data_IF_927786545988
#
_entry.id   IF_927786545988
#
_cell.length_a   1.000
_cell.length_b   1.000
_cell.length_c   1.000
_cell.angle_alpha   90.00
_cell.angle_beta   90.00
_cell.angle_gamma   90.00
#
_symmetry.space_group_name_H-M   'P 1'
#
loop_
_entity.id
_entity.type
_entity.pdbx_description
1 polymer ?
#
# COMPACT_ATOMS: atom_id res chain seq x y z
N UNK A 1 22.36 3.02 -19.72
CA UNK A 1 21.24 3.38 -20.12
C UNK A 1 20.92 2.40 -21.32
N UNK A 2 20.00 1.30 -21.61
CA UNK A 2 19.77 0.83 -22.78
C UNK A 2 19.04 -0.75 -22.77
N UNK A 3 19.13 -1.18 -21.77
CA UNK A 3 18.24 -2.52 -21.50
C UNK A 3 16.25 -3.03 -22.28
N UNK A 4 15.82 -1.64 -22.10
CA UNK A 4 14.33 -1.31 -22.50
C UNK A 4 14.35 -0.71 -23.56
N UNK A 5 15.36 -0.09 -24.10
CA UNK A 5 14.94 1.24 -24.56
C UNK A 5 13.59 2.19 -24.86
N UNK A 6 13.06 2.34 -23.75
CA UNK A 6 12.33 3.05 -23.42
C UNK A 6 12.48 4.18 -22.87
N UNK A 7 11.55 5.05 -23.20
CA UNK A 7 11.89 6.12 -22.74
C UNK A 7 11.21 7.12 -21.83
N UNK A 8 11.19 7.44 -20.63
CA UNK A 8 10.83 7.37 -19.18
C UNK A 8 10.49 8.39 -18.72
N UNK A 9 9.34 9.13 -18.11
CA UNK A 9 9.50 10.39 -16.99
C UNK A 9 8.71 10.05 -16.08
N UNK A 10 9.43 11.41 -15.01
CA UNK A 10 8.78 11.20 -13.61
C UNK A 10 7.49 12.45 -13.82
N UNK A 11 6.56 12.06 -12.83
CA UNK A 11 5.53 13.21 -12.38
C UNK A 11 5.50 13.49 -10.88
N UNK A 12 5.26 14.56 -10.18
CA UNK A 12 5.32 14.46 -8.78
C UNK A 12 3.80 13.51 -8.19
N UNK A 13 4.34 13.27 -7.10
CA UNK A 13 3.37 11.97 -6.11
C UNK A 13 3.03 12.92 -4.54
N UNK A 14 1.56 12.96 -4.77
CA UNK A 14 1.33 13.30 -3.19
C UNK A 14 1.38 11.94 -2.18
N UNK A 15 2.37 11.24 -2.47
CA UNK A 15 2.71 9.91 -1.76
C UNK A 15 3.39 10.23 -0.40
N UNK A 16 3.53 10.30 0.59
CA UNK A 16 4.51 10.43 1.68
C UNK A 16 4.85 9.08 2.16
N UNK A 17 4.55 7.72 2.31
CA UNK A 17 4.65 6.85 2.62
C UNK A 17 4.31 5.41 2.32
N UNK A 18 4.27 4.16 1.77
CA UNK A 18 3.43 3.10 1.50
C UNK A 18 3.86 2.16 2.75
N UNK A 19 2.44 1.62 3.34
CA UNK A 19 2.61 0.86 4.13
C UNK A 19 2.04 -0.69 3.70
N UNK A 20 2.34 -1.89 3.66
CA UNK A 20 2.14 -3.25 3.57
C UNK A 20 0.65 -3.36 4.29
N UNK A 21 -0.07 -4.08 4.08
CA UNK A 21 -1.64 -4.12 5.01
C UNK A 21 -1.98 -5.81 4.64
N UNK A 22 -2.11 -6.01 5.83
CA UNK A 22 -2.49 -7.65 5.99
C UNK A 22 -3.86 -8.02 7.32
N UNK A 23 -4.46 -8.82 7.16
CA UNK A 23 -5.50 -9.11 8.14
C UNK A 23 -6.09 -10.19 8.12
N UNK A 24 -6.13 -11.07 9.72
CA UNK A 24 -7.08 -12.31 9.06
C UNK A 24 -8.44 -12.36 9.04
N UNK A 25 -8.81 -11.31 9.41
CA UNK A 25 -10.14 -10.66 8.44
C UNK A 25 -10.43 -10.37 7.14
N UNK A 26 -10.61 -11.34 6.39
CA UNK A 26 -10.54 -11.31 4.81
C UNK A 26 -11.29 -10.17 4.38
N UNK A 27 -12.96 -9.92 5.61
CA UNK A 27 -13.82 -9.09 5.13
C UNK A 27 -13.01 -8.00 5.09
N UNK A 28 -12.62 -7.45 6.21
CA UNK A 28 -12.01 -6.34 6.50
C UNK A 28 -11.01 -6.04 5.78
N UNK A 29 -10.42 -6.62 5.09
CA UNK A 29 -9.24 -6.38 4.09
C UNK A 29 -10.23 -6.07 2.30
N UNK A 30 -11.16 -6.59 2.40
CA UNK A 30 -11.86 -6.66 1.06
C UNK A 30 -12.71 -4.77 1.54
N UNK A 31 -13.35 -4.72 2.66
CA UNK A 31 -13.63 -3.45 2.36
C UNK A 31 -12.57 -2.11 2.73
N UNK A 32 -11.59 -2.61 3.09
CA UNK A 32 -10.71 -1.31 3.07
C UNK A 32 -10.15 -1.09 1.57
N UNK A 33 -10.07 -2.04 0.78
CA UNK A 33 -9.47 -2.28 -0.25
C UNK A 33 -10.65 -1.53 -1.23
N UNK A 34 -12.05 -1.61 -1.06
CA UNK A 34 -13.06 -1.06 -1.78
C UNK A 34 -13.38 0.70 -1.37
N UNK A 35 -13.16 0.89 -0.09
CA UNK A 35 -13.29 1.65 0.34
C UNK A 35 -12.44 3.25 0.08
N UNK A 36 -11.03 2.72 0.52
CA UNK A 36 -9.81 3.13 0.17
C UNK A 36 -8.93 3.47 -1.49
N UNK A 37 -9.85 2.56 -2.64
CA UNK A 37 -9.09 2.22 -3.52
C UNK A 37 -8.15 2.97 -4.11
N UNK A 38 -8.48 4.25 -4.12
CA UNK A 38 -7.10 5.39 -4.17
C UNK A 38 -6.26 6.20 -3.64
N UNK A 39 -5.79 4.99 -2.80
CA UNK A 39 -5.03 4.96 -1.98
C UNK A 39 -4.38 3.62 -1.81
N UNK A 40 -4.81 2.80 -2.35
CA UNK A 40 -4.34 1.92 -2.50
C UNK A 40 -3.52 0.88 -3.59
N UNK A 41 -2.47 0.37 -3.92
CA UNK A 41 -1.85 -0.31 -5.16
C UNK A 41 -1.40 -1.94 -4.79
N UNK A 42 -1.21 -2.49 -5.41
CA UNK A 42 -0.17 -3.84 -5.51
C UNK A 42 1.36 -3.60 -5.89
N UNK A 43 1.78 -4.29 -5.35
CA UNK A 43 3.46 -4.14 -5.39
C UNK A 43 3.50 -5.47 -6.34
N UNK A 44 5.05 -5.13 -6.97
CA UNK A 44 5.56 -6.24 -7.79
C UNK A 44 5.26 -8.11 -7.61
N UNK A 45 5.07 -8.00 -6.40
CA UNK A 45 5.00 -9.12 -5.72
C UNK A 45 3.46 -9.69 -5.34
N UNK A 46 2.37 -8.80 -5.75
CA UNK A 46 0.68 -8.43 -5.34
C UNK A 46 0.50 -8.48 -4.04
N UNK A 47 1.27 -7.70 -3.24
CA UNK A 47 0.75 -7.34 -1.56
C UNK A 47 0.20 -6.09 -2.05
N UNK A 48 -1.12 -6.17 -1.30
CA UNK A 48 -1.63 -4.48 -1.23
C UNK A 48 -0.89 -3.70 -0.54
N UNK A 49 -0.82 -2.42 -0.24
CA UNK A 49 -0.22 -1.35 -0.12
C UNK A 49 -1.03 -0.28 -0.29
N UNK A 50 -1.09 0.34 1.30
CA UNK A 50 -1.51 1.71 1.56
C UNK A 50 -0.70 2.47 1.16
N UNK A 51 -1.06 3.99 0.51
CA UNK A 51 -0.17 4.51 -0.30
C UNK A 51 -0.59 6.13 0.80
N UNK A 52 -0.03 6.39 2.20
CA UNK A 52 -0.41 7.17 2.93
C UNK A 52 0.37 9.00 2.13
N UNK A 53 -0.49 9.62 2.24
CA UNK A 53 -0.26 11.36 1.67
C UNK A 53 0.44 11.80 2.82
N UNK A 54 0.08 11.71 4.31
CA UNK A 54 0.67 12.32 5.16
C UNK A 54 0.93 11.02 6.47
N UNK A 55 1.94 11.59 7.52
CA UNK A 55 1.58 10.63 8.85
C UNK A 55 0.48 10.79 9.53
N UNK A 56 -0.57 11.86 9.24
CA UNK A 56 -1.29 12.17 10.24
C UNK A 56 -2.75 11.26 9.46
N UNK A 57 -2.54 11.40 8.29
CA UNK A 57 -3.60 10.21 7.35
C UNK A 57 -2.99 8.26 7.43
N UNK A 58 -2.05 8.27 7.26
CA UNK A 58 -1.83 6.81 8.02
C UNK A 58 -2.61 6.87 9.61
N UNK A 59 -2.14 7.62 10.55
CA UNK A 59 -2.56 7.54 11.96
C UNK A 59 -3.79 7.59 11.75
N UNK A 60 -4.76 8.37 11.45
CA UNK A 60 -5.92 8.23 11.13
C UNK A 60 -6.60 7.07 10.93
N UNK A 61 -5.87 6.41 9.23
CA UNK A 61 -6.21 5.89 8.78
C UNK A 61 -6.06 3.67 9.72
N UNK A 62 -5.45 3.97 10.53
CA UNK A 62 -5.13 2.68 11.19
C UNK A 62 -5.70 3.00 12.49
N UNK A 63 -6.36 3.99 12.76
CA UNK A 63 -7.39 4.43 14.02
C UNK A 63 -8.53 3.77 13.81
N UNK A 64 -9.07 3.72 12.00
CA UNK A 64 -10.38 3.63 11.62
C UNK A 64 -10.31 2.31 11.33
N UNK A 65 -8.82 1.56 11.02
CA UNK A 65 -9.06 0.30 10.55
C UNK A 65 -8.55 -0.98 11.52
N UNK A 66 -8.66 -0.63 12.68
CA UNK A 66 -7.93 -1.55 14.31
C UNK A 66 -7.86 -2.89 13.41
N UNK A 67 -8.29 -3.41 12.83
CA UNK A 67 -8.47 -4.64 12.68
C UNK A 67 -7.20 -5.37 11.20
N UNK A 68 -6.71 -4.28 10.91
CA UNK A 68 -5.91 -4.18 9.97
C UNK A 68 -4.07 -3.97 10.60
N UNK A 69 -3.31 -4.69 10.18
CA UNK A 69 -2.17 -3.92 10.39
C UNK A 69 -1.16 -4.11 9.08
N UNK A 70 -0.48 -2.77 9.38
CA UNK A 70 0.18 -1.46 8.80
C UNK A 70 1.69 -1.87 8.79
N UNK A 71 2.49 -2.49 8.10
CA UNK A 71 4.05 -2.85 7.73
C UNK A 71 4.75 -1.87 7.27
N UNK A 72 5.54 -1.77 7.62
CA UNK A 72 6.29 -0.27 6.98
C UNK A 72 7.39 -1.29 6.32
N UNK A 73 8.00 -2.57 6.58
CA UNK A 73 8.58 -3.64 6.11
C UNK A 73 7.98 -4.90 5.81
N UNK A 74 8.45 -5.58 4.91
CA UNK A 74 8.48 -7.23 4.08
C UNK A 74 9.37 -7.89 3.83
N UNK A 75 9.58 -9.01 3.82
CA UNK A 75 10.15 -9.32 3.40
C UNK A 75 10.47 -9.32 2.10
N UNK A 76 10.96 -9.22 1.36
CA UNK A 76 11.25 -9.08 -0.58
C UNK A 76 10.56 -9.96 -1.28
N UNK A 77 10.30 -11.49 -0.80
CA UNK A 77 10.04 -13.02 -1.30
C UNK A 77 8.48 -13.11 -0.93
N UNK A 78 8.14 -12.39 0.29
CA UNK A 78 7.13 -13.12 0.74
C UNK A 78 5.94 -12.49 0.37
N UNK A 79 4.44 -13.58 0.00
CA UNK A 79 3.30 -12.70 0.34
C UNK A 79 2.78 -12.50 1.60
N UNK A 80 2.49 -11.45 2.25
CA UNK A 80 1.69 -11.25 3.27
C UNK A 80 0.11 -11.83 3.31
N UNK A 81 0.34 -12.43 4.13
CA UNK A 81 -0.85 -13.85 4.50
C UNK A 81 -2.45 -13.22 4.55
#
# INVERSE_FOLDING_TARGET
LNEYGVDAVFESSSISSARWVSSDDKKSLGDFENQLGHQVAYDAAGNLAFLATSGVNLRLTQERWPKLTFHATREHAARLA
#
